data_IF_042894563429
#
_entry.id   IF_042894563429
#
_cell.length_a   1.000
_cell.length_b   1.000
_cell.length_c   1.000
_cell.angle_alpha   90.00
_cell.angle_beta   90.00
_cell.angle_gamma   90.00
#
_symmetry.space_group_name_H-M   'P 1'
#
loop_
_entity.id
_entity.type
_entity.pdbx_description
1 polymer ?
#
# COMPACT_ATOMS: atom_id res chain seq x y z
N UNK A 1 -8.22 26.28 10.89
CA UNK A 1 -9.00 25.55 10.78
C UNK A 1 -9.12 24.95 9.57
N UNK A 2 -9.35 23.45 9.30
CA UNK A 2 -8.77 22.60 8.33
C UNK A 2 -9.98 21.70 7.90
N UNK A 3 -10.44 22.08 6.05
CA UNK A 3 -11.56 21.44 5.47
C UNK A 3 -10.77 20.21 5.11
N UNK A 4 -11.14 18.87 5.37
CA UNK A 4 -10.78 17.82 5.83
C UNK A 4 -11.88 16.54 4.93
N UNK A 5 -11.59 16.55 3.73
CA UNK A 5 -12.47 15.65 2.66
C UNK A 5 -11.96 14.44 2.86
N UNK A 6 -10.31 14.45 2.63
CA UNK A 6 -9.18 13.32 3.01
C UNK A 6 -9.57 12.88 4.63
N UNK A 7 -9.60 13.75 5.04
CA UNK A 7 -9.43 12.75 6.58
C UNK A 7 -10.96 12.26 6.72
N UNK A 8 -11.96 12.32 6.28
CA UNK A 8 -13.39 11.51 6.27
C UNK A 8 -13.26 10.46 5.67
N UNK A 9 -12.37 10.00 4.45
CA UNK A 9 -12.19 9.14 3.90
C UNK A 9 -11.16 8.47 4.40
N UNK A 10 -10.21 8.86 4.91
CA UNK A 10 -9.20 7.90 6.10
C UNK A 10 -9.44 7.51 6.93
N UNK A 11 -10.83 8.24 7.63
CA UNK A 11 -11.22 7.83 8.78
C UNK A 11 -12.28 6.09 8.31
N UNK A 12 -12.99 6.36 7.25
CA UNK A 12 -14.39 5.60 6.71
C UNK A 12 -13.11 4.39 6.01
N UNK A 13 -11.82 4.28 5.74
CA UNK A 13 -10.54 3.14 5.04
C UNK A 13 -9.83 2.53 6.40
N UNK A 14 -9.86 3.36 7.55
CA UNK A 14 -9.23 2.81 8.85
C UNK A 14 -10.79 2.01 9.46
N UNK A 15 -11.69 2.47 9.35
CA UNK A 15 -13.17 1.50 9.83
C UNK A 15 -13.27 0.45 9.27
N UNK A 16 -13.29 0.09 8.01
CA UNK A 16 -13.60 -1.08 6.62
C UNK A 16 -12.04 -1.62 7.58
N UNK A 17 -11.00 -0.93 7.31
CA UNK A 17 -9.58 -1.76 7.59
C UNK A 17 -9.39 -2.90 9.14
N UNK A 18 -10.40 -2.48 10.00
CA UNK A 18 -10.55 -2.42 11.57
C UNK A 18 -11.61 -4.04 11.66
N UNK A 19 -12.76 -3.87 10.63
CA UNK A 19 -13.73 -4.61 10.67
C UNK A 19 -13.10 -5.46 9.38
N UNK A 20 -12.11 -5.56 8.55
CA UNK A 20 -11.81 -6.98 8.18
C UNK A 20 -10.75 -7.30 8.69
N UNK A 21 -9.92 -7.08 9.62
CA UNK A 21 -9.04 -7.50 10.79
C UNK A 21 -9.69 -8.16 11.74
N UNK A 22 -10.96 -7.69 12.29
CA UNK A 22 -11.23 -8.76 13.19
C UNK A 22 -12.14 -9.85 12.48
N UNK A 23 -12.76 -9.74 11.24
CA UNK A 23 -13.11 -10.72 10.16
C UNK A 23 -12.07 -11.55 9.66
N UNK A 24 -11.02 -11.74 10.02
CA UNK A 24 -9.60 -12.08 9.96
C UNK A 24 -9.14 -13.27 10.60
N UNK A 25 -9.61 -12.84 11.94
CA UNK A 25 -9.50 -13.41 13.42
C UNK A 25 -11.02 -14.67 13.61
N UNK A 26 -11.80 -14.02 13.39
CA UNK A 26 -13.22 -14.88 13.20
C UNK A 26 -13.79 -15.83 13.04
N UNK A 27 -14.05 -16.92 13.83
CA UNK A 27 -14.76 -17.99 13.64
C UNK A 27 -15.52 -18.15 12.53
N UNK A 28 -16.53 -17.00 12.19
CA UNK A 28 -16.97 -17.32 10.70
C UNK A 28 -16.71 -17.50 9.71
N UNK A 29 -15.51 -16.79 9.40
CA UNK A 29 -14.52 -16.66 8.17
C UNK A 29 -13.88 -18.46 7.76
N UNK A 30 -13.41 -18.64 8.99
CA UNK A 30 -12.98 -20.28 8.94
C UNK A 30 -14.37 -20.95 8.67
N UNK A 31 -15.50 -20.99 9.03
CA UNK A 31 -16.90 -21.55 9.04
C UNK A 31 -16.94 -21.76 7.26
N UNK A 32 -17.16 -19.87 6.75
CA UNK A 32 -17.23 -20.18 5.59
C UNK A 32 -16.19 -20.65 4.33
N UNK A 33 -14.91 -20.75 5.09
CA UNK A 33 -13.76 -21.70 4.68
C UNK A 33 -13.79 -23.02 4.53
N UNK A 34 -14.75 -23.71 5.13
CA UNK A 34 -15.09 -25.21 4.64
C UNK A 34 -16.53 -25.16 4.40
N UNK A 35 -17.06 -23.71 3.65
CA UNK A 35 -18.71 -24.31 3.32
C UNK A 35 -18.47 -24.04 1.82
N UNK A 36 -17.58 -23.10 1.80
CA UNK A 36 -17.30 -22.42 0.15
C UNK A 36 -17.02 -23.44 -1.07
N UNK A 37 -16.98 -23.30 -1.92
CA UNK A 37 -16.38 -24.04 -3.51
C UNK A 37 -15.30 -23.50 -3.43
N UNK A 38 -14.55 -23.84 -4.08
CA UNK A 38 -12.93 -22.47 -5.07
C UNK A 38 -13.54 -21.24 -5.08
N UNK A 39 -14.49 -21.30 -6.38
CA UNK A 39 -14.41 -19.95 -6.97
C UNK A 39 -15.16 -18.90 -5.76
N UNK A 40 -16.02 -19.61 -5.03
CA UNK A 40 -16.62 -18.66 -4.13
C UNK A 40 -15.10 -18.20 -3.28
N UNK A 41 -14.73 -19.11 -2.34
CA UNK A 41 -13.55 -18.80 -1.66
C UNK A 41 -12.91 -18.01 -2.18
N UNK A 42 -12.26 -18.03 -3.85
CA UNK A 42 -11.65 -16.49 -4.15
C UNK A 42 -12.07 -15.56 -4.18
N UNK A 43 -13.52 -15.39 -4.67
CA UNK A 43 -14.54 -14.28 -4.92
C UNK A 43 -14.19 -13.76 -3.42
N UNK A 44 -15.13 -14.19 -2.05
CA UNK A 44 -14.83 -13.93 -0.85
C UNK A 44 -13.13 -13.34 -0.39
N UNK A 45 -12.55 -14.38 -0.84
CA UNK A 45 -10.54 -13.47 -0.46
C UNK A 45 -10.43 -12.38 -1.24
N UNK A 46 -10.65 -11.92 -2.32
CA UNK A 46 -10.46 -10.88 -3.31
C UNK A 46 -10.79 -9.80 -2.72
N UNK A 47 -12.64 -9.88 -2.45
CA UNK A 47 -13.48 -8.81 -1.57
C UNK A 47 -13.56 -8.43 -0.67
N UNK A 48 -13.17 -9.00 0.48
CA UNK A 48 -13.03 -9.19 1.92
C UNK A 48 -11.61 -9.28 2.72
N UNK A 49 -10.97 -10.15 3.05
CA UNK A 49 -9.89 -10.21 4.26
C UNK A 49 -9.07 -10.39 2.81
N UNK A 50 -8.82 -10.79 2.30
CA UNK A 50 -7.56 -11.00 1.19
C UNK A 50 -7.03 -10.02 0.20
N UNK A 51 -7.94 -8.90 0.03
CA UNK A 51 -7.35 -7.60 -0.15
C UNK A 51 -6.45 -7.04 0.93
N UNK A 52 -6.67 -7.10 2.17
CA UNK A 52 -6.35 -6.26 2.94
C UNK A 52 -5.30 -6.91 3.70
N UNK A 53 -5.33 -8.05 3.44
CA UNK A 53 -4.14 -9.27 3.47
C UNK A 53 -2.96 -9.12 2.93
N UNK A 54 -3.50 -8.96 1.31
CA UNK A 54 -2.45 -8.83 0.42
C UNK A 54 -2.13 -7.50 0.36
N UNK A 55 -2.43 -6.22 1.07
CA UNK A 55 -2.02 -4.90 1.02
C UNK A 55 -0.85 -4.55 2.08
N UNK A 56 -1.27 -5.39 2.97
CA UNK A 56 -0.68 -5.53 4.07
C UNK A 56 0.91 -6.31 3.78
N UNK A 57 0.84 -7.47 3.08
CA UNK A 57 1.89 -7.92 2.46
C UNK A 57 3.22 -6.97 1.90
N UNK A 58 2.45 -6.21 0.15
CA UNK A 58 2.56 -6.23 -0.42
C UNK A 58 3.85 -4.30 0.73
N UNK A 59 2.94 -3.80 1.45
CA UNK A 59 3.60 -2.76 2.29
C UNK A 59 4.93 -3.53 3.61
N UNK A 60 4.27 -4.57 3.63
CA UNK A 60 5.78 -5.52 4.34
C UNK A 60 7.09 -5.68 3.40
N UNK A 61 6.85 -6.56 2.04
CA UNK A 61 7.93 -6.81 1.29
C UNK A 61 8.73 -5.09 1.20
N UNK A 62 8.30 -4.32 0.70
CA UNK A 62 8.91 -3.01 0.78
C UNK A 62 9.86 -2.85 2.04
N UNK A 63 9.23 -3.25 3.22
CA UNK A 63 9.84 -3.00 4.63
C UNK A 63 10.99 -4.32 4.90
N UNK A 64 10.49 -5.50 4.22
CA UNK A 64 11.65 -6.54 4.51
C UNK A 64 12.70 -5.98 3.26
N UNK A 65 12.29 -5.65 2.67
CA UNK A 65 13.24 -5.62 1.39
C UNK A 65 14.81 -4.21 1.97
N UNK A 66 13.75 -3.27 2.12
CA UNK A 66 14.87 -2.45 2.57
C UNK A 66 15.33 -2.66 3.94
N UNK A 67 15.37 -3.21 4.63
CA UNK A 67 16.13 -3.61 5.69
C UNK A 67 16.92 -5.26 5.67
N UNK A 68 15.93 -5.65 5.13
CA UNK A 68 16.90 -7.15 4.29
C UNK A 68 18.51 -6.49 3.97
N UNK A 69 18.29 -5.47 3.07
CA UNK A 69 19.44 -4.66 1.97
C UNK A 69 20.04 -3.70 3.41
N UNK A 70 20.08 -3.17 4.04
CA UNK A 70 20.61 -2.28 5.00
C UNK A 70 21.35 -3.11 6.45
N UNK A 71 20.68 -4.93 6.46
CA UNK A 71 21.58 -5.80 7.24
C UNK A 71 22.40 -6.35 6.52
N UNK A 72 22.53 -6.54 5.00
CA UNK A 72 23.46 -7.24 4.41
C UNK A 72 24.65 -6.24 4.30
N UNK A 73 23.91 -4.68 3.94
CA UNK A 73 25.73 -3.61 4.05
C UNK A 73 26.38 -3.11 5.22
N UNK A 74 25.37 -3.50 6.46
CA UNK A 74 26.26 -3.16 7.87
C UNK A 74 26.51 -4.67 7.99
N UNK A 75 26.55 -6.01 7.52
CA UNK A 75 27.29 -6.82 7.91
C UNK A 75 28.25 -6.87 7.47
N UNK A 76 28.95 -6.16 6.28
CA UNK A 76 29.80 -6.53 5.02
C UNK A 76 29.84 -7.60 4.71
N UNK A 77 28.54 -8.41 4.47
CA UNK A 77 28.17 -9.53 3.67
C UNK A 77 28.06 -9.25 2.25
N UNK A 78 27.68 -8.23 2.15
CA UNK A 78 27.59 -7.55 0.77
C UNK A 78 28.75 -7.72 -0.13
N UNK A 79 30.27 -7.50 0.30
CA UNK A 79 31.46 -8.28 -0.10
C UNK A 79 32.09 -9.35 -0.46
N UNK A 80 31.34 -10.27 0.47
CA UNK A 80 31.71 -11.45 0.62
C UNK A 80 30.78 -12.34 -0.17
N UNK A 81 29.77 -11.85 -0.67
CA UNK A 81 28.94 -11.73 -1.68
C UNK A 81 29.00 -11.62 -2.74
N UNK A 82 29.39 -10.42 -3.04
CA UNK A 82 29.82 -9.86 -4.62
C UNK A 82 31.06 -10.92 -5.29
N UNK A 83 31.82 -11.39 -4.41
CA UNK A 83 32.45 -12.49 -5.32
C UNK A 83 32.09 -13.46 -5.95
N UNK A 84 30.23 -13.92 -5.12
CA UNK A 84 29.25 -14.87 -5.75
C UNK A 84 28.64 -14.33 -6.30
N UNK A 85 28.33 -14.23 -8.01
CA UNK A 85 27.48 -13.69 -8.94
C UNK A 85 25.95 -13.44 -8.86
N UNK A 86 25.40 -14.57 -7.93
CA UNK A 86 24.00 -15.29 -7.74
C UNK A 86 22.82 -14.36 -6.82
N UNK A 87 24.07 -13.17 -5.87
CA UNK A 87 22.88 -12.15 -4.98
C UNK A 87 23.09 -11.28 -6.18
N UNK A 88 24.12 -10.66 -6.68
CA UNK A 88 23.77 -9.45 -7.35
C UNK A 88 23.02 -9.08 -8.54
N UNK A 89 22.58 -10.55 -8.85
CA UNK A 89 21.47 -10.77 -10.52
C UNK A 89 20.27 -11.42 -9.79
N UNK A 90 19.58 -11.13 -9.09
CA UNK A 90 18.33 -12.29 -8.31
C UNK A 90 17.45 -11.54 -9.26
N UNK A 91 17.57 -12.29 -10.66
CA UNK A 91 15.88 -11.51 -11.22
C UNK A 91 14.74 -12.11 -10.74
N UNK A 92 14.78 -13.36 -10.39
CA UNK A 92 13.62 -13.68 -9.39
C UNK A 92 12.76 -12.69 -8.86
N UNK A 93 13.45 -12.36 -7.50
CA UNK A 93 13.39 -11.18 -6.57
C UNK A 93 13.20 -9.87 -7.44
N UNK A 94 13.80 -9.34 -8.57
CA UNK A 94 13.34 -8.08 -9.50
C UNK A 94 12.12 -7.92 -9.73
N UNK A 95 12.05 -9.40 -10.43
CA UNK A 95 10.73 -9.70 -11.13
C UNK A 95 9.18 -9.22 -10.21
N UNK A 96 9.82 -9.78 -8.85
CA UNK A 96 8.63 -10.36 -7.92
C UNK A 96 8.24 -8.54 -7.32
N UNK A 97 9.70 -8.01 -7.36
CA UNK A 97 9.46 -6.56 -6.96
C UNK A 97 8.76 -5.32 -7.66
N UNK A 98 9.17 -5.65 -8.81
CA UNK A 98 8.69 -4.75 -9.96
C UNK A 98 7.07 -5.14 -9.78
N UNK A 99 6.67 -6.57 -9.82
CA UNK A 99 5.17 -6.82 -9.96
C UNK A 99 4.41 -5.78 -8.96
N UNK A 100 4.90 -6.33 -7.17
CA UNK A 100 4.26 -6.02 -6.13
C UNK A 100 4.68 -4.12 -6.31
N UNK A 101 5.55 -3.75 -7.05
CA UNK A 101 5.39 -2.11 -7.20
C UNK A 101 4.21 -1.72 -8.01
N UNK A 102 3.79 -2.60 -9.02
CA UNK A 102 2.51 -2.47 -10.20
C UNK A 102 1.42 -2.35 -9.20
N UNK A 103 1.72 -3.45 -7.96
CA UNK A 103 0.17 -3.03 -7.21
C UNK A 103 0.59 -2.18 -5.94
N UNK A 104 1.42 -1.57 -5.64
CA UNK A 104 1.41 -0.64 -4.92
C UNK A 104 0.95 0.84 -5.61
N UNK A 105 1.28 0.75 -6.61
CA UNK A 105 0.84 1.86 -7.55
C UNK A 105 -0.64 2.03 -7.45
N UNK A 106 -1.34 1.25 -7.96
CA UNK A 106 -2.60 0.68 -7.86
C UNK A 106 -3.23 0.34 -9.17
N UNK A 107 -1.99 0.19 -9.99
CA UNK A 107 -2.28 0.05 -11.64
C UNK A 107 -2.60 -1.66 -11.49
N UNK A 108 -2.38 -2.62 -10.99
CA UNK A 108 -3.00 -4.11 -11.10
C UNK A 108 -4.80 -4.07 -10.20
N UNK A 109 -4.86 -2.97 -9.77
CA UNK A 109 -6.03 -2.81 -9.02
C UNK A 109 -7.14 -1.85 -9.67
N UNK A 110 -6.86 -1.23 -11.05
CA UNK A 110 -7.68 -0.68 -11.72
C UNK A 110 -8.13 -1.57 -13.22
N UNK A 111 -7.18 -2.78 -13.18
CA UNK A 111 -7.97 -3.78 -14.23
C UNK A 111 -9.34 -4.14 -13.76
N UNK A 112 -9.60 -4.79 -13.28
CA UNK A 112 -10.66 -5.28 -13.38
C UNK A 112 -11.78 -4.40 -13.40
N UNK A 113 -11.49 -2.66 -13.12
CA UNK A 113 -12.58 -1.68 -13.50
C UNK A 113 -12.37 -1.49 -14.56
N UNK A 114 -11.27 -1.33 -15.12
CA UNK A 114 -11.04 -0.98 -16.93
C UNK A 114 -11.63 -2.36 -17.83
N UNK A 115 -11.39 -3.25 -17.12
CA UNK A 115 -12.34 -4.51 -18.18
C UNK A 115 -13.65 -4.71 -18.08
N UNK A 116 -14.39 -4.20 -16.83
CA UNK A 116 -16.17 -3.50 -16.57
C UNK A 116 -16.54 -2.64 -17.19
N UNK A 117 -15.93 -1.21 -17.54
CA UNK A 117 -15.84 -0.32 -18.22
C UNK A 117 -16.00 -0.64 -19.83
N UNK A 118 -14.23 -1.86 -20.31
CA UNK A 118 -14.19 -2.06 -21.71
C UNK A 118 -15.78 -3.21 -21.88
N UNK A 119 -15.90 -3.47 -21.50
CA UNK A 119 -17.26 -4.59 -21.55
C UNK A 119 -18.39 -3.92 -21.78
N UNK A 120 -18.70 -2.60 -20.71
CA UNK A 120 -19.82 -1.97 -21.41
C UNK A 120 -19.94 -0.70 -21.84
N UNK A 121 -18.99 0.00 -22.34
CA UNK A 121 -18.08 1.52 -23.23
C UNK A 121 -17.52 0.78 -23.75
N UNK A 122 -16.88 -0.12 -24.77
CA UNK A 122 -16.00 -0.58 -25.44
C UNK A 122 -14.67 -0.24 -25.21
N UNK A 123 -13.93 -0.43 -26.11
CA UNK A 123 -12.06 -0.67 -25.51
C UNK A 123 -11.53 0.70 -24.93
N UNK A 124 -12.17 1.69 -26.51
CA UNK A 124 -11.23 3.53 -25.97
C UNK A 124 -11.78 4.07 -24.80
N UNK A 125 -12.82 3.82 -24.56
CA UNK A 125 -13.81 4.58 -23.02
C UNK A 125 -12.37 4.12 -21.77
N UNK A 126 -11.99 2.74 -21.25
CA UNK A 126 -11.38 2.30 -20.14
C UNK A 126 -10.37 3.05 -20.14
N UNK A 127 -9.20 3.49 -21.80
CA UNK A 127 -7.64 3.97 -21.61
C UNK A 127 -7.83 5.17 -21.45
N UNK A 128 -9.01 6.04 -21.88
CA UNK A 128 -8.95 7.12 -21.49
C UNK A 128 -9.15 7.59 -19.93
N UNK A 129 -10.39 6.84 -19.46
CA UNK A 129 -10.77 7.28 -17.94
C UNK A 129 -9.50 7.00 -17.20
N UNK A 130 -9.17 6.00 -17.70
CA UNK A 130 -7.29 5.23 -16.31
C UNK A 130 -6.52 6.99 -16.81
N UNK A 131 -6.00 7.15 -18.14
CA UNK A 131 -5.63 8.64 -17.86
C UNK A 131 -5.66 9.45 -17.28
N UNK A 132 -6.77 9.80 -17.19
CA UNK A 132 -7.76 11.11 -16.83
C UNK A 132 -7.62 10.68 -14.65
N UNK A 133 -8.17 9.37 -14.46
CA UNK A 133 -7.67 9.07 -13.24
C UNK A 133 -5.89 9.28 -12.77
N UNK A 134 -5.30 8.84 -13.60
CA UNK A 134 -3.78 9.30 -13.12
C UNK A 134 -3.16 10.75 -12.93
N UNK A 135 -4.32 11.43 -13.88
CA UNK A 135 -4.08 13.10 -13.71
C UNK A 135 -4.65 13.81 -12.51
N UNK A 136 -5.95 13.06 -12.14
CA UNK A 136 -6.50 13.45 -11.06
C UNK A 136 -5.52 12.64 -9.51
N UNK A 137 -4.29 12.44 -9.60
CA UNK A 137 -3.43 11.46 -8.86
C UNK A 137 -3.87 10.54 -8.12
N UNK A 138 -5.05 9.65 -9.31
CA UNK A 138 -5.34 8.52 -8.10
C UNK A 138 -4.14 7.34 -7.53
N UNK A 139 -3.42 7.52 -8.10
CA UNK A 139 -2.15 6.53 -7.23
C UNK A 139 -1.33 7.37 -6.20
N UNK A 140 -1.31 8.41 -6.33
CA UNK A 140 -0.93 8.92 -4.51
C UNK A 140 -2.09 9.26 -3.90
N UNK A 141 -3.26 9.12 -4.40
CA UNK A 141 -4.48 8.73 -3.21
C UNK A 141 -4.54 7.14 -2.51
N UNK A 142 -4.41 5.76 -3.85
CA UNK A 142 -4.45 4.83 -3.72
C UNK A 142 -3.17 4.52 -2.59
N UNK A 143 -1.90 5.24 -3.05
CA UNK A 143 -0.62 4.88 -1.94
C UNK A 143 -0.72 5.61 -0.47
N UNK A 144 -1.32 6.55 -0.48
CA UNK A 144 -1.98 7.15 0.66
C UNK A 144 -2.80 5.73 1.63
N UNK A 145 -3.90 5.64 0.63
CA UNK A 145 -5.06 4.54 1.21
C UNK A 145 -3.99 3.07 1.21
N UNK A 146 -3.46 2.68 1.14
CA UNK A 146 -2.76 1.47 1.50
C UNK A 146 -2.05 1.47 2.51
N UNK A 147 -1.30 3.16 2.95
CA UNK A 147 -0.84 3.08 4.40
C UNK A 147 -1.87 3.45 5.76
N UNK A 148 -3.06 3.51 4.94
CA UNK A 148 -4.29 3.38 6.12
C UNK A 148 -4.94 2.59 6.51
N UNK A 149 -4.85 1.42 5.49
CA UNK A 149 -5.41 -0.07 5.59
C UNK A 149 -4.37 -0.90 5.65
N UNK A 150 -3.17 -0.90 5.62
CA UNK A 150 -2.51 -1.30 6.61
C UNK A 150 -1.88 -1.44 7.75
N UNK A 151 -1.93 -0.14 8.08
CA UNK A 151 -1.53 0.24 9.61
C UNK A 151 -2.96 -0.21 10.65
N UNK A 152 -4.24 -0.23 9.89
CA UNK A 152 -5.16 0.09 10.92
C UNK A 152 -5.63 -1.85 10.90
N UNK A 153 -5.73 -2.15 9.93
CA UNK A 153 -5.78 -4.20 9.49
C UNK A 153 -4.71 -5.09 10.52
N UNK A 154 -3.40 -4.29 10.27
CA UNK A 154 -2.43 -5.13 10.74
C UNK A 154 -2.21 -4.91 12.71
N UNK A 155 -2.70 -3.32 13.08
CA UNK A 155 -2.87 -2.98 14.31
C UNK A 155 -3.71 -4.13 14.48
N UNK A 156 -4.87 -4.28 14.38
CA UNK A 156 -6.01 -5.49 14.44
C UNK A 156 -5.73 -7.00 14.79
N UNK A 157 -4.63 -6.98 13.91
CA UNK A 157 -4.25 -8.74 13.46
C UNK A 157 -3.41 -8.53 15.12
N UNK A 158 -2.47 -8.03 15.18
CA UNK A 158 -1.72 -7.82 16.23
C UNK A 158 -1.80 -7.59 17.92
N UNK A 159 -2.99 -6.91 17.84
CA UNK A 159 -3.41 -5.84 19.28
C UNK A 159 -4.46 -6.23 19.45
N UNK A 160 -5.38 -6.71 18.57
CA UNK A 160 -7.20 -6.38 18.56
C UNK A 160 -7.78 -4.92 19.02
N UNK A 161 -8.74 -5.00 19.32
CA UNK A 161 -9.28 -3.87 19.70
C UNK A 161 -9.75 -2.99 18.75
N UNK A 162 -10.35 -3.39 18.15
CA UNK A 162 -10.75 -2.68 17.11
C UNK A 162 -12.18 -1.90 17.38
N UNK A 163 -11.97 -0.29 17.25
CA UNK A 163 -13.05 0.56 18.50
C UNK A 163 -13.62 1.00 16.90
N UNK A 164 -14.84 0.58 16.65
CA UNK A 164 -15.86 2.01 15.94
C UNK A 164 -15.53 3.11 16.11
N UNK A 165 -15.66 3.48 15.03
CA UNK A 165 -15.32 4.84 15.00
C UNK A 165 -16.77 5.09 13.61
N UNK A 166 -17.15 6.61 13.82
CA UNK A 166 -18.16 7.03 13.82
C UNK A 166 -18.13 7.70 12.44
N UNK A 167 -17.97 7.11 11.16
CA UNK A 167 -18.33 7.73 10.22
C UNK A 167 -19.89 8.32 9.58
N UNK A 168 -20.22 9.71 9.95
CA UNK A 168 -21.28 10.32 10.26
C UNK A 168 -22.07 9.96 8.96
N UNK A 169 -23.18 9.89 8.61
CA UNK A 169 -24.28 9.85 7.19
C UNK A 169 -24.22 11.14 6.80
N UNK A 170 -23.40 11.33 5.12
CA UNK A 170 -23.21 12.08 4.49
C UNK A 170 -22.03 12.37 4.36
N UNK A 171 -21.21 12.80 2.86
CA UNK A 171 -19.58 13.47 2.78
C UNK A 171 -19.92 14.82 3.21
N UNK A 172 -20.24 15.26 4.14
CA UNK A 172 -20.17 16.50 5.12
C UNK A 172 -18.92 16.72 5.56
N UNK A 173 -18.76 18.01 4.85
CA UNK A 173 -16.98 18.30 5.17
C UNK A 173 -17.49 19.06 6.82
N UNK A 174 -16.70 17.95 7.66
CA UNK A 174 -16.53 18.28 9.11
C UNK A 174 -15.19 18.65 9.60
N UNK A 175 -15.25 19.31 10.30
CA UNK A 175 -14.23 20.44 10.84
C UNK A 175 -13.66 19.44 12.33
N UNK A 176 -12.69 19.16 11.57
CA UNK A 176 -11.04 18.08 12.74
C UNK A 176 -10.14 18.66 13.25
N UNK A 177 -10.34 18.84 14.67
CA UNK A 177 -9.39 19.63 15.40
C UNK A 177 -7.73 18.90 14.78
N UNK A 178 -6.84 19.84 14.38
CA UNK A 178 -5.71 19.63 14.18
C UNK A 178 -4.62 18.38 14.87
N UNK A 179 -4.64 18.48 16.32
CA UNK A 179 -3.91 17.40 17.41
C UNK A 179 -4.90 15.75 16.94
N UNK A 180 -6.28 15.71 16.43
CA UNK A 180 -7.01 14.61 16.66
C UNK A 180 -6.27 14.04 15.47
N UNK A 181 -6.43 14.65 13.74
CA UNK A 181 -6.13 14.52 12.78
C UNK A 181 -4.73 14.27 12.67
N UNK A 182 -3.43 14.69 13.17
CA UNK A 182 -2.15 14.61 13.62
C UNK A 182 -1.82 13.31 14.11
N UNK A 183 -2.64 13.02 15.41
CA UNK A 183 -2.24 12.07 15.94
C UNK A 183 -2.67 10.71 15.09
N UNK A 184 -3.80 10.41 13.91
CA UNK A 184 -4.21 9.44 13.31
C UNK A 184 -3.20 9.58 12.15
N UNK A 185 -2.95 10.51 11.49
CA UNK A 185 -2.02 10.75 10.61
C UNK A 185 -0.47 10.52 11.17
N UNK A 186 -0.15 10.59 12.42
CA UNK A 186 1.35 10.48 12.81
C UNK A 186 1.53 9.13 12.65
N UNK A 187 0.91 8.22 13.20
CA UNK A 187 1.07 6.96 13.81
C UNK A 187 0.45 6.00 12.27
N UNK A 188 0.13 6.52 11.32
CA UNK A 188 -0.13 5.71 10.14
C UNK A 188 0.43 5.41 9.20
N UNK A 189 1.15 7.44 8.71
CA UNK A 189 2.27 7.34 7.87
C UNK A 189 2.98 7.70 8.22
N UNK A 190 3.12 9.20 9.09
CA UNK A 190 4.33 10.14 8.65
C UNK A 190 5.20 9.50 9.31
N UNK A 191 5.23 8.49 10.35
CA UNK A 191 6.66 7.96 11.28
C UNK A 191 7.06 7.31 10.43
N UNK A 192 6.44 6.23 10.14
CA UNK A 192 6.48 5.09 8.96
C UNK A 192 7.27 5.76 7.55
N UNK A 193 6.73 6.91 6.77
CA UNK A 193 7.54 7.29 6.34
C UNK A 193 8.78 7.84 6.07
N UNK A 194 9.20 8.66 7.57
CA UNK A 194 10.12 8.98 7.74
C UNK A 194 10.83 7.97 7.73
N UNK A 195 10.41 6.89 8.63
CA UNK A 195 11.45 5.37 8.61
C UNK A 195 11.99 4.82 7.23
N UNK A 196 11.11 4.66 6.64
CA UNK A 196 11.32 4.60 4.97
C UNK A 196 12.33 5.50 4.17
N UNK A 197 11.98 6.51 4.54
CA UNK A 197 12.41 7.41 3.81
C UNK A 197 14.44 7.32 4.33
N UNK A 198 14.52 7.44 5.58
CA UNK A 198 16.05 6.95 5.97
C UNK A 198 16.64 6.12 5.36
N UNK A 199 15.65 4.70 5.69
CA UNK A 199 16.35 3.37 4.79
C UNK A 199 16.59 3.48 3.57
N UNK A 200 15.88 4.14 2.63
CA UNK A 200 16.09 4.37 1.37
C UNK A 200 17.22 5.28 1.25
N UNK A 201 17.16 6.41 1.34
CA UNK A 201 18.62 7.66 1.90
C UNK A 201 20.04 6.26 1.58
N UNK A 202 19.63 5.26 2.83
CA UNK A 202 21.21 4.43 3.24
C UNK A 202 21.11 3.66 2.07
N UNK A 203 20.36 2.84 1.54
CA UNK A 203 19.77 2.29 0.66
C UNK A 203 20.52 3.06 -0.95
N UNK A 204 20.58 4.29 -1.49
CA UNK A 204 20.77 5.16 -2.46
C UNK A 204 22.47 5.48 -2.19
N UNK A 205 22.65 5.77 -0.97
CA UNK A 205 24.57 6.21 -0.26
C UNK A 205 25.53 4.57 -0.52
N UNK A 206 24.68 3.28 -0.18
CA UNK A 206 25.45 1.91 0.07
C UNK A 206 25.12 1.59 -0.90
N UNK A 207 24.26 1.56 -1.76
CA UNK A 207 23.96 0.61 -3.30
C UNK A 207 24.94 0.64 -3.90
N UNK A 208 25.50 0.05 -4.09
CA UNK A 208 26.90 0.11 -5.02
C UNK A 208 26.47 -0.27 -6.52
N UNK A 209 27.36 0.33 -7.04
CA UNK A 209 26.92 1.17 -8.76
C UNK A 209 26.69 -0.07 -9.70
N UNK A 210 25.33 -0.63 -9.86
CA UNK A 210 24.66 -1.58 -10.56
C UNK A 210 22.98 -0.66 -11.12
N UNK A 211 23.04 0.35 -11.67
CA UNK A 211 21.61 1.16 -11.75
C UNK A 211 21.50 0.65 -13.25
N UNK A 212 21.47 -0.04 -13.67
CA UNK A 212 21.37 -0.94 -15.03
C UNK A 212 20.26 -1.26 -15.69
N UNK A 213 19.43 -2.02 -14.80
CA UNK A 213 17.85 -2.69 -15.45
C UNK A 213 16.95 -1.31 -15.24
N UNK A 214 16.15 -1.42 -16.12
CA UNK A 214 14.91 -0.34 -16.38
C UNK A 214 13.84 -0.71 -14.88
N UNK A 215 13.60 -2.17 -14.64
CA UNK A 215 13.18 -2.86 -13.42
C UNK A 215 13.63 -1.79 -12.17
N UNK A 216 14.93 -2.07 -12.03
CA UNK A 216 15.59 -1.25 -11.05
C UNK A 216 14.82 0.54 -10.13
N UNK A 217 14.97 0.86 -11.32
CA UNK A 217 14.84 2.54 -11.97
C UNK A 217 13.15 2.48 -11.24
N UNK A 218 12.76 1.53 -11.83
CA UNK A 218 10.86 1.62 -11.56
C UNK A 218 10.78 1.31 -10.16
N UNK A 219 11.55 0.08 -9.52
CA UNK A 219 10.98 0.09 -8.08
C UNK A 219 11.59 0.94 -7.51
N UNK A 220 13.06 1.80 -7.20
CA UNK A 220 13.41 2.26 -6.24
C UNK A 220 12.63 3.69 -6.87
N UNK A 221 11.72 4.24 -7.77
CA UNK A 221 10.99 5.37 -7.99
C UNK A 221 9.65 4.87 -7.21
N UNK A 222 9.32 3.55 -7.37
CA UNK A 222 7.95 3.23 -6.93
C UNK A 222 8.55 3.77 -4.99
N UNK A 223 9.45 3.18 -4.48
CA UNK A 223 9.41 3.19 -2.99
C UNK A 223 9.33 4.91 -2.49
N UNK A 224 10.02 5.28 -3.43
CA UNK A 224 10.25 6.70 -3.11
C UNK A 224 8.91 7.39 -3.32
N UNK A 225 7.98 7.32 -4.33
CA UNK A 225 6.54 7.32 -4.15
C UNK A 225 5.83 7.71 -3.24
N UNK A 226 5.91 6.43 -2.76
CA UNK A 226 5.09 5.64 -1.73
C UNK A 226 5.97 6.67 -0.10
N UNK A 227 6.72 6.53 -0.36
CA UNK A 227 7.40 7.52 0.83
C UNK A 227 6.97 9.11 1.05
N UNK A 228 7.04 9.56 -0.54
CA UNK A 228 6.65 11.41 -0.64
C UNK A 228 5.38 10.83 -0.33
N UNK A 229 4.28 10.14 -0.99
CA UNK A 229 2.79 9.96 -0.61
C UNK A 229 2.31 10.10 1.07
N UNK A 230 3.01 9.28 1.48
CA UNK A 230 3.09 9.20 2.78
C UNK A 230 3.51 10.42 3.75
N UNK A 231 4.39 11.19 3.53
CA UNK A 231 4.65 12.31 4.47
C UNK A 231 4.22 13.57 3.81
N UNK A 232 2.99 13.18 2.76
CA UNK A 232 2.31 14.26 2.23
C UNK A 232 0.70 14.02 3.25
N UNK A 233 0.95 14.82 3.89
CA UNK A 233 -0.54 15.09 4.71
C UNK A 233 -1.89 15.20 4.17
N UNK A 234 -1.49 15.51 2.72
CA UNK A 234 -2.69 15.64 2.05
C UNK A 234 -2.74 14.96 0.64
N UNK A 235 -3.07 14.07 -0.08
CA UNK A 235 -2.73 13.31 -1.39
C UNK A 235 -3.71 14.39 -2.09
N UNK A 236 -4.97 14.97 -2.03
CA UNK A 236 -5.72 15.49 -2.62
C UNK A 236 -6.07 16.69 -2.69
N UNK A 237 -5.30 18.09 -2.45
CA UNK A 237 -5.77 19.27 -2.38
C UNK A 237 -4.70 20.39 -3.19
N UNK A 238 -3.73 20.00 -4.19
CA UNK A 238 -3.27 20.57 -5.09
C UNK A 238 -3.84 20.85 -6.55
N UNK A 239 -5.31 20.90 -6.42
CA UNK A 239 -6.09 21.46 -7.61
C UNK A 239 -7.31 21.92 -6.86
#
# INVERSE_FOLDING_TARGET
RERGWSHQISLFEAKIAYGNGEQTLSRDIYRLGHRFDFFRMLSCYYTTIGFYFSTMITVWTVYVFLYGRLYLVLSGLDKGLATGRRFIHNDPLQVALASQSFVQLGFLMALPMMMEIGLERGFRTPLSDFVLMQLQLASVFFTFSLGTKTHYYGKTLLHGGAEYRATGRGFVVFHAKFAENYRLYSRSHFVKGIELMILLIVFEIFGQSYRGAIAYIFITFSMWFMVVTWLLRRPVNLL
#
